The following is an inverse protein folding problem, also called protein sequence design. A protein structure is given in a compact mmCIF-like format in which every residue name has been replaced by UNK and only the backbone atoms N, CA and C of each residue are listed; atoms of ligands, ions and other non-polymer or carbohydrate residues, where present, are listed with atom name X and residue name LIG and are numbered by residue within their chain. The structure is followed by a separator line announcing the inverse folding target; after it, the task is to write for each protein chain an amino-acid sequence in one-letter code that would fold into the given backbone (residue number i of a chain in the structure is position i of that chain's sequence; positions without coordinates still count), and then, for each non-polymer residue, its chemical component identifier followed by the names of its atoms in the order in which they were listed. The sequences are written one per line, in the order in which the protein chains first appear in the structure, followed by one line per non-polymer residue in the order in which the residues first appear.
data_IF_354897369424
#
_entry.id   IF_354897369424
#
_cell.length_a   1.000
_cell.length_b   1.000
_cell.length_c   1.000
_cell.angle_alpha   90.00
_cell.angle_beta   90.00
_cell.angle_gamma   90.00
#
_symmetry.space_group_name_H-M   'P 1'
#
loop_
_entity.id
_entity.type
_entity.pdbx_description
1 polymer ?
#
# COMPACT_ATOMS: atom_id res chain seq x y z
N UNK A 1 15.38 12.69 -2.03
CA UNK A 1 13.97 13.18 -1.70
C UNK A 1 13.25 12.22 -0.85
N UNK A 2 13.13 11.99 0.34
CA UNK A 2 12.71 11.27 1.35
C UNK A 2 10.78 11.42 0.91
N UNK A 3 10.19 10.69 0.13
CA UNK A 3 8.99 10.30 0.31
C UNK A 3 8.08 9.60 1.57
N UNK A 4 7.21 9.92 1.48
CA UNK A 4 6.28 9.11 2.81
C UNK A 4 5.11 8.70 1.77
N UNK A 5 5.26 7.47 1.52
CA UNK A 5 4.42 6.74 0.45
C UNK A 5 3.89 5.84 1.53
N UNK A 6 2.33 5.50 1.82
CA UNK A 6 1.95 4.24 2.05
C UNK A 6 1.23 2.95 1.16
N UNK A 7 1.94 2.01 1.22
CA UNK A 7 1.31 0.48 1.13
C UNK A 7 0.37 -0.23 1.57
N UNK A 8 -1.06 -0.21 1.47
CA UNK A 8 -1.83 -1.33 2.25
C UNK A 8 -1.81 -2.36 1.40
N UNK A 9 -2.19 -3.41 2.69
CA UNK A 9 -2.53 -4.93 1.88
C UNK A 9 -3.00 -5.83 3.09
N UNK A 10 -3.76 -6.75 2.15
CA UNK A 10 -4.85 -7.55 3.21
C UNK A 10 -4.52 -8.60 3.73
N UNK A 11 -4.23 -8.73 4.63
CA UNK A 11 -3.06 -9.91 5.88
C UNK A 11 -4.28 -10.62 6.53
N UNK A 12 -4.66 -12.55 5.74
CA UNK A 12 -5.93 -12.78 6.25
C UNK A 12 -5.36 -12.90 7.82
N UNK A 13 -4.10 -13.42 8.30
CA UNK A 13 -4.05 -13.68 9.57
C UNK A 13 -2.59 -13.21 10.27
N UNK A 14 -2.48 -13.15 11.84
CA UNK A 14 -1.43 -12.47 12.32
C UNK A 14 -0.66 -13.72 12.22
N UNK A 15 -0.06 -14.35 11.50
CA UNK A 15 0.86 -15.80 11.36
C UNK A 15 2.06 -14.88 10.69
N UNK A 16 3.46 -15.98 11.22
CA UNK A 16 4.76 -15.63 10.31
C UNK A 16 4.51 -15.65 9.09
N UNK A 17 3.59 -16.62 8.14
CA UNK A 17 3.33 -17.11 6.90
C UNK A 17 2.50 -16.44 6.37
N UNK A 18 1.25 -15.27 6.76
CA UNK A 18 0.81 -14.35 6.04
C UNK A 18 1.69 -13.01 6.43
N UNK A 19 1.81 -13.08 7.07
CA UNK A 19 3.29 -11.60 7.27
C UNK A 19 4.09 -11.47 5.57
N UNK A 20 4.95 -13.02 5.70
CA UNK A 20 5.56 -13.54 4.69
C UNK A 20 5.44 -12.69 3.20
N UNK A 21 4.17 -13.46 3.16
CA UNK A 21 3.12 -12.96 2.04
C UNK A 21 2.78 -11.97 1.72
N UNK A 22 2.77 -11.31 2.78
CA UNK A 22 2.56 -9.65 2.53
C UNK A 22 3.94 -8.98 2.12
N UNK A 23 4.76 -9.21 2.99
CA UNK A 23 6.27 -8.76 2.28
C UNK A 23 6.88 -9.00 0.84
N UNK A 24 6.51 -9.81 0.84
CA UNK A 24 6.59 -10.53 -0.87
C UNK A 24 5.77 -10.07 -1.70
N UNK A 25 4.39 -9.74 -1.46
CA UNK A 25 3.27 -8.62 -2.26
C UNK A 25 4.23 -7.30 -2.50
N UNK A 26 4.69 -6.92 -1.40
CA UNK A 26 5.18 -5.47 -0.74
C UNK A 26 6.13 -5.47 -2.17
N UNK A 27 7.53 -6.58 -1.80
CA UNK A 27 8.04 -6.70 -2.54
C UNK A 27 8.08 -6.69 -4.18
N UNK A 28 7.41 -7.16 -4.90
CA UNK A 28 7.03 -7.41 -6.21
C UNK A 28 6.08 -6.28 -6.37
N UNK A 29 5.70 -5.38 -5.61
CA UNK A 29 4.90 -3.94 -6.25
C UNK A 29 5.66 -2.92 -5.90
N UNK A 30 6.37 -2.90 -5.03
CA UNK A 30 7.41 -1.20 -4.98
C UNK A 30 9.07 -1.76 -4.86
N UNK A 31 9.57 -3.14 -5.29
CA UNK A 31 10.98 -3.34 -4.64
C UNK A 31 11.29 -4.23 -3.63
N UNK A 32 12.30 -4.35 -3.40
CA UNK A 32 12.32 -5.26 -1.73
C UNK A 32 13.04 -3.86 -1.01
N UNK A 33 12.77 -4.01 -0.30
CA UNK A 33 13.17 -2.95 1.42
C UNK A 33 14.65 -3.41 1.34
N UNK A 34 15.37 -2.61 1.72
CA UNK A 34 16.65 -2.37 2.11
C UNK A 34 16.34 -2.44 3.81
N UNK A 35 15.71 -2.12 4.22
CA UNK A 35 15.28 -1.79 6.02
C UNK A 35 14.13 -2.01 6.14
N UNK A 36 13.84 -2.44 6.87
CA UNK A 36 12.21 -2.81 7.66
C UNK A 36 12.69 -2.47 9.30
N UNK A 37 11.81 -1.73 9.76
CA UNK A 37 11.37 -1.54 10.99
C UNK A 37 9.92 -1.81 11.68
N UNK A 38 9.89 -3.05 12.92
CA UNK A 38 8.87 -2.89 13.56
C UNK A 38 8.60 -3.39 14.97
N UNK A 39 7.75 -3.37 15.42
CA UNK A 39 7.63 -3.52 17.16
C UNK A 39 7.94 -5.12 17.02
N UNK A 40 8.38 -5.84 18.11
CA UNK A 40 8.60 -7.05 18.56
C UNK A 40 7.43 -8.42 18.24
N UNK A 41 6.35 -7.70 17.46
CA UNK A 41 5.26 -9.17 17.27
C UNK A 41 6.06 -10.10 16.57
N UNK A 42 5.82 -11.35 17.55
CA UNK A 42 5.89 -13.20 17.15
C UNK A 42 5.83 -13.23 15.16
N UNK A 43 4.95 -12.48 14.76
CA UNK A 43 5.08 -12.94 13.37
C UNK A 43 6.13 -12.07 12.53
N UNK A 44 6.22 -11.01 13.40
CA UNK A 44 7.93 -10.32 12.67
C UNK A 44 8.94 -10.68 12.67
N UNK A 45 8.86 -11.23 14.11
CA UNK A 45 9.82 -11.75 14.36
C UNK A 45 10.63 -13.10 13.84
N UNK A 46 9.56 -13.89 13.45
CA UNK A 46 9.33 -15.74 13.07
C UNK A 46 10.09 -14.74 11.40
N UNK A 47 8.98 -13.73 10.54
CA UNK A 47 9.20 -13.60 9.27
C UNK A 47 11.10 -13.20 9.12
N UNK A 48 11.36 -12.28 10.28
CA UNK A 48 12.58 -12.35 10.07
C UNK A 48 13.66 -13.61 10.04
N UNK A 49 13.86 -14.54 11.18
CA UNK A 49 14.06 -15.20 11.19
C UNK A 49 14.07 -16.09 9.77
N UNK A 50 13.11 -16.31 9.70
CA UNK A 50 12.93 -17.08 8.04
C UNK A 50 13.65 -16.15 6.80
N UNK A 51 13.78 -14.67 6.66
CA UNK A 51 14.41 -14.34 5.55
C UNK A 51 15.50 -14.18 6.07
N UNK A 52 15.97 -14.16 6.98
CA UNK A 52 18.00 -14.39 7.38
C UNK A 52 18.39 -15.66 7.07
N UNK A 53 17.14 -16.55 7.29
CA UNK A 53 18.29 -18.07 7.09
C UNK A 53 17.83 -18.60 5.33
N UNK A 54 16.80 -17.66 4.65
CA UNK A 54 16.81 -18.04 3.34
C UNK A 54 17.70 -17.33 2.78
N UNK A 55 18.14 -15.54 3.26
CA UNK A 55 19.67 -14.83 2.67
C UNK A 55 20.74 -15.84 2.75
N UNK A 56 21.24 -16.27 3.86
CA UNK A 56 22.10 -17.36 4.23
C UNK A 56 22.39 -18.46 3.06
N UNK A 57 21.26 -18.66 2.75
CA UNK A 57 21.33 -19.79 1.69
C UNK A 57 21.37 -19.77 0.76
N UNK A 58 21.36 -18.41 0.15
CA UNK A 58 21.57 -18.13 -1.10
C UNK A 58 22.91 -17.91 -1.90
N UNK A 59 24.10 -18.37 -1.12
CA UNK A 59 25.22 -18.56 -1.56
C UNK A 59 25.80 -19.47 -2.29
N UNK A 60 25.04 -20.42 -3.28
CA UNK A 60 25.79 -21.12 -4.04
C UNK A 60 25.28 -21.14 -5.50
N UNK A 61 24.48 -20.71 -5.95
CA UNK A 61 23.77 -21.00 -7.27
C UNK A 61 22.70 -20.14 -8.33
N UNK A 62 21.95 -19.23 -7.36
CA UNK A 62 20.53 -18.31 -7.93
C UNK A 62 20.36 -17.01 -6.67
N UNK A 63 21.14 -16.27 -7.15
CA UNK A 63 20.92 -15.02 -6.74
C UNK A 63 19.66 -14.04 -7.23
N UNK A 64 17.98 -14.50 -7.61
CA UNK A 64 17.64 -14.18 -8.04
C UNK A 64 16.23 -14.07 -7.31
N UNK A 65 16.06 -14.10 -6.12
CA UNK A 65 14.54 -15.18 -5.35
C UNK A 65 14.54 -13.43 -4.46
N UNK A 66 13.61 -12.87 -4.83
CA UNK A 66 12.50 -11.90 -4.26
C UNK A 66 12.64 -11.38 -2.68
N UNK A 67 14.10 -11.09 -2.33
CA UNK A 67 13.96 -10.32 -0.90
C UNK A 67 15.48 -9.57 -1.25
N UNK A 68 15.94 -8.59 -1.32
CA UNK A 68 17.39 -8.22 -2.11
C UNK A 68 17.76 -9.14 -0.56
N UNK A 69 19.35 -9.45 -0.81
CA UNK A 69 20.64 -10.25 -0.22
C UNK A 69 20.55 -9.19 1.35
N UNK A 70 20.60 -7.74 1.26
CA UNK A 70 20.58 -6.45 1.89
C UNK A 70 19.69 -6.33 3.18
N UNK A 71 18.45 -6.90 3.18
CA UNK A 71 16.94 -6.24 3.57
C UNK A 71 17.26 -6.17 5.18
N UNK A 72 17.94 -5.41 6.20
CA UNK A 72 18.06 -5.55 7.12
C UNK A 72 16.69 -4.69 7.84
N UNK A 73 16.95 -6.31 9.43
CA UNK A 73 15.20 -5.88 10.27
C UNK A 73 15.83 -5.47 11.31
N UNK A 74 15.05 -4.37 11.88
CA UNK A 74 15.34 -3.31 13.27
C UNK A 74 13.75 -3.55 14.16
N UNK A 75 13.95 -4.02 15.10
CA UNK A 75 12.87 -4.31 16.13
C UNK A 75 13.14 -2.81 17.12
N UNK A 76 11.85 -2.13 17.32
CA UNK A 76 11.74 -1.41 18.59
C UNK A 76 13.11 -2.05 19.81
N UNK A 77 13.32 -1.34 20.58
CA UNK A 77 13.90 -1.68 22.05
C UNK A 77 12.46 -1.66 22.79
N UNK A 78 12.79 -2.66 24.17
CA UNK A 78 11.02 -2.43 24.82
C UNK A 78 11.16 -1.28 25.63
N UNK A 79 9.83 -0.96 25.42
CA UNK A 79 9.38 0.36 26.23
C UNK A 79 9.83 1.65 25.36
N UNK A 80 9.91 1.44 24.08
CA UNK A 80 10.33 2.54 23.52
C UNK A 80 8.93 2.92 22.51
N UNK A 81 8.13 3.88 23.39
CA UNK A 81 6.63 3.92 22.46
C UNK A 81 6.60 5.07 21.45
N UNK A 82 7.48 6.06 21.20
CA UNK A 82 8.26 7.29 20.94
C UNK A 82 8.40 6.74 19.48
N UNK A 83 9.05 5.70 19.11
CA UNK A 83 9.18 5.59 17.67
C UNK A 83 7.74 4.69 17.06
N UNK A 84 7.22 4.35 17.60
CA UNK A 84 5.53 4.36 17.15
C UNK A 84 4.61 5.50 16.60
N UNK A 85 5.52 7.06 16.85
CA UNK A 85 4.19 7.88 16.46
C UNK A 85 3.89 7.90 15.15
N UNK A 86 4.69 7.63 14.64
CA UNK A 86 5.24 7.88 13.07
C UNK A 86 3.94 6.81 12.45
N UNK A 87 3.96 5.54 12.19
CA UNK A 87 3.17 4.47 11.54
C UNK A 87 1.67 4.86 12.57
N UNK A 88 1.64 5.01 13.86
CA UNK A 88 0.64 5.30 14.56
C UNK A 88 -0.25 6.57 14.06
N UNK A 89 -0.03 7.42 13.45
CA UNK A 89 -0.21 8.67 13.21
C UNK A 89 -0.39 8.39 11.59
N UNK A 90 -0.68 7.59 10.48
CA UNK A 90 -0.33 7.06 9.52
C UNK A 90 -1.35 5.82 9.34
N UNK A 91 -1.77 5.06 10.42
CA UNK A 91 -2.53 3.80 10.77
C UNK A 91 -3.83 4.88 11.27
N UNK A 92 -3.81 5.39 11.93
CA UNK A 92 -4.82 6.74 12.07
C UNK A 92 -5.27 7.16 10.80
N UNK A 93 -4.89 8.24 9.94
CA UNK A 93 -5.04 8.40 8.60
C UNK A 93 -5.30 7.44 7.87
N UNK A 94 -5.06 6.10 7.46
CA UNK A 94 -5.80 5.30 7.39
C UNK A 94 -7.59 4.76 7.49
N UNK A 95 -7.60 4.83 8.34
CA UNK A 95 -8.92 4.29 9.75
C UNK A 95 -9.82 5.31 9.21
N UNK A 96 -9.10 6.72 9.36
CA UNK A 96 -10.06 7.74 8.78
C UNK A 96 -10.53 7.79 7.33
N UNK A 97 -9.90 7.59 6.70
CA UNK A 97 -9.08 7.27 4.96
C UNK A 97 -10.83 6.44 4.74
N UNK A 98 -10.74 5.18 5.77
CA UNK A 98 -11.45 3.87 5.24
C UNK A 98 -12.90 4.04 5.89
N UNK A 99 -13.18 5.02 6.76
CA UNK A 99 -14.29 5.76 7.49
C UNK A 99 -15.08 6.80 6.49
N UNK A 100 -14.78 7.09 5.78
CA UNK A 100 -14.91 7.63 4.43
C UNK A 100 -15.82 6.62 3.50
N UNK A 101 -15.29 5.42 2.87
CA UNK A 101 -16.12 4.36 2.49
C UNK A 101 -16.73 3.48 3.00
N UNK A 102 -17.12 3.93 4.44
CA UNK A 102 -17.76 3.06 5.15
C UNK A 102 -19.88 3.25 4.73
N UNK A 103 -20.36 2.84 4.13
CA UNK A 103 -21.58 3.11 3.57
C UNK A 103 -22.57 2.47 4.07
N UNK A 104 -22.38 1.17 5.37
CA UNK A 104 -23.18 0.22 5.64
C UNK A 104 -23.36 -0.74 5.05
N UNK A 105 -22.44 -1.07 3.85
CA UNK A 105 -22.54 -2.39 3.02
C UNK A 105 -21.68 -3.29 3.81
N UNK A 106 -22.31 -4.93 3.67
CA UNK A 106 -21.37 -6.11 4.06
C UNK A 106 -19.83 -5.92 3.63
N UNK A 107 -19.02 -5.82 4.43
CA UNK A 107 -17.52 -6.06 3.29
C UNK A 107 -17.21 -7.08 3.11
N UNK A 108 -16.72 -7.28 1.70
CA UNK A 108 -16.80 -8.66 1.09
C UNK A 108 -14.72 -8.23 0.46
N UNK A 109 -14.06 -9.37 0.56
CA UNK A 109 -13.03 -9.54 0.62
C UNK A 109 -12.48 -8.73 -0.66
N UNK A 110 -13.42 -8.80 -1.67
CA UNK A 110 -13.01 -7.80 -3.26
C UNK A 110 -13.63 -5.87 -3.34
N UNK A 111 -14.64 -6.05 -2.03
CA UNK A 111 -14.75 -4.55 -1.46
C UNK A 111 -13.88 -4.10 -0.44
N UNK A 112 -13.62 -4.99 0.05
CA UNK A 112 -12.37 -4.68 1.28
C UNK A 112 -11.10 -3.98 0.51
N UNK A 113 -10.99 -5.24 -0.68
CA UNK A 113 -9.31 -4.79 -1.03
C UNK A 113 -9.09 -3.41 -2.13
N UNK A 114 -10.70 -2.93 -2.78
CA UNK A 114 -10.79 -1.88 -3.48
C UNK A 114 -11.12 -0.67 -2.28
N UNK A 115 -11.72 -0.84 -0.87
CA UNK A 115 -11.15 0.39 -0.45
C UNK A 115 -10.12 0.76 0.28
N UNK A 116 -9.22 -0.44 0.62
CA UNK A 116 -7.73 -0.02 0.69
C UNK A 116 -7.19 0.35 -0.22
N UNK A 117 -7.09 -0.06 -1.67
CA UNK A 117 -6.91 0.80 -2.80
C UNK A 117 -6.53 2.29 -2.68
N UNK A 118 -8.16 2.67 -2.40
CA UNK A 118 -9.14 4.08 -2.62
C UNK A 118 -8.29 4.51 -1.62
N UNK A 119 -8.11 4.24 -0.17
CA UNK A 119 -7.63 4.92 1.13
C UNK A 119 -5.79 4.86 0.83
N UNK A 120 -5.08 4.01 -0.04
CA UNK A 120 -3.73 4.62 -0.24
C UNK A 120 -3.44 5.23 -1.08
N UNK A 121 -4.13 5.30 -2.39
CA UNK A 121 -4.44 6.45 -3.08
C UNK A 121 -4.88 7.77 -2.52
N UNK A 122 -5.39 8.02 -2.12
CA UNK A 122 -6.12 9.22 -1.12
C UNK A 122 -5.16 9.83 -0.10
N UNK A 123 -4.10 8.77 0.66
CA UNK A 123 -3.01 9.01 1.43
C UNK A 123 -1.78 9.81 0.67
N UNK A 124 -1.81 9.09 -0.60
CA UNK A 124 -0.55 8.95 -1.44
C UNK A 124 -0.66 10.37 -2.34
N UNK A 125 -1.58 10.58 -2.83
CA UNK A 125 -2.03 12.15 -3.67
C UNK A 125 -1.80 13.00 -2.47
N UNK A 126 -2.03 13.14 -1.01
CA UNK A 126 -2.41 14.36 -0.59
C UNK A 126 -0.82 15.08 -0.28
N UNK A 127 -0.34 16.11 -0.55
CA UNK A 127 0.72 17.27 -0.69
C UNK A 127 1.28 16.99 0.89
N UNK A 128 2.41 16.53 1.45
CA UNK A 128 3.13 16.80 2.52
C UNK A 128 3.10 18.41 3.10
N UNK A 129 3.07 19.15 1.88
CA UNK A 129 3.10 20.69 2.27
C UNK A 129 1.55 21.17 1.71
N UNK A 130 1.46 22.54 1.77
CA UNK A 130 0.10 23.13 1.53
C UNK A 130 0.71 23.39 0.30
N UNK A 131 -0.63 22.71 -1.19
CA UNK A 131 -0.15 23.47 -2.49
C UNK A 131 -1.51 24.18 -2.73
N UNK A 132 -1.57 25.37 -3.43
CA UNK A 132 -3.30 25.60 -4.00
C UNK A 132 -3.40 24.83 -4.85
N UNK A 133 -4.72 23.65 -4.70
CA UNK A 133 -5.21 22.74 -5.41
C UNK A 133 -6.50 23.33 -6.60
N UNK A 134 -6.14 23.24 -7.47
CA UNK A 134 -6.93 23.34 -8.56
C UNK A 134 -7.36 21.90 -8.61
N UNK A 135 -8.85 21.69 -8.67
CA UNK A 135 -9.30 20.74 -8.77
C UNK A 135 -9.33 19.53 -9.59
N UNK A 136 -8.69 18.57 -8.84
CA UNK A 136 -8.76 17.22 -9.66
C UNK A 136 -8.37 15.65 -9.23
N UNK A 137 -9.36 14.71 -9.71
CA UNK A 137 -9.27 13.29 -10.38
C UNK A 137 -9.95 13.14 -8.85
N UNK A 138 -10.43 13.89 -7.28
CA UNK A 138 -11.01 13.10 -6.24
C UNK A 138 -12.61 13.02 -6.64
N UNK A 139 -13.33 14.26 -7.18
CA UNK A 139 -14.36 13.95 -7.63
C UNK A 139 -14.60 12.91 -8.24
N UNK A 140 -14.34 12.90 -9.38
CA UNK A 140 -14.27 11.80 -10.13
C UNK A 140 -14.81 10.34 -9.65
N UNK A 141 -13.63 9.38 -8.99
CA UNK A 141 -14.39 8.43 -8.16
C UNK A 141 -15.36 8.29 -7.25
N UNK A 142 -15.48 9.37 -6.34
CA UNK A 142 -16.67 9.12 -5.16
C UNK A 142 -18.45 8.93 -6.23
N UNK A 143 -18.16 9.70 -7.72
CA UNK A 143 -19.15 9.76 -8.11
C UNK A 143 -20.16 8.24 -9.26
N UNK A 144 -18.93 7.40 -8.97
CA UNK A 144 -19.39 6.22 -9.58
C UNK A 144 -19.74 5.29 -8.86
N UNK A 145 -19.14 5.46 -7.93
CA UNK A 145 -20.22 4.33 -6.51
C UNK A 145 -21.32 5.09 -5.87
N UNK A 146 -21.77 6.01 -6.09
CA UNK A 146 -23.12 6.72 -5.38
C UNK A 146 -24.20 7.23 -5.81
N UNK A 147 -23.98 7.25 -7.61
CA UNK A 147 -25.20 7.03 -8.38
C UNK A 147 -25.72 8.35 -8.26
N UNK A 148 -24.99 9.40 -7.85
CA UNK A 148 -25.36 10.44 -7.88
C UNK A 148 -25.01 10.94 -9.23
N UNK A 149 -26.11 11.33 -10.04
CA UNK A 149 -26.21 12.23 -11.39
C UNK A 149 -25.71 13.46 -11.49
N UNK A 150 -24.02 13.91 -10.63
CA UNK A 150 -23.54 15.23 -10.83
C UNK A 150 -22.81 15.03 -12.00
N UNK A 151 -22.87 16.07 -13.09
CA UNK A 151 -22.53 16.19 -14.43
C UNK A 151 -20.74 16.13 -14.30
N UNK A 152 -20.38 15.37 -14.81
CA UNK A 152 -18.23 15.25 -14.92
C UNK A 152 -18.58 16.54 -15.34
N UNK A 153 -17.27 16.86 -14.93
CA UNK A 153 -16.07 18.09 -14.95
C UNK A 153 -16.14 17.94 -16.47
N UNK A 154 -16.51 19.11 -17.33
CA UNK A 154 -16.03 19.19 -18.74
C UNK A 154 -14.35 18.99 -18.43
N UNK A 155 -13.62 18.15 -18.95
CA UNK A 155 -12.39 17.90 -19.66
C UNK A 155 -11.65 18.81 -20.59
N UNK A 156 -12.98 19.32 -21.26
CA UNK A 156 -12.01 20.38 -22.32
C UNK A 156 -10.98 21.32 -22.38
N UNK A 157 -10.68 20.99 -21.00
CA UNK A 157 -8.94 21.75 -20.46
C UNK A 157 -7.65 21.11 -20.61
N UNK A 158 -8.60 19.85 -20.56
CA UNK A 158 -7.04 19.30 -19.97
C UNK A 158 -5.78 18.99 -21.19
N UNK A 159 -4.91 19.68 -21.45
CA UNK A 159 -3.89 19.37 -22.43
C UNK A 159 -3.48 17.74 -22.11
N UNK A 160 -3.68 17.10 -23.38
CA UNK A 160 -2.72 15.71 -23.07
C UNK A 160 -0.97 15.63 -23.25
N UNK A 161 -0.83 15.13 -21.80
CA UNK A 161 -0.15 14.89 -21.41
C UNK A 161 0.85 13.57 -20.70
N UNK A 162 0.80 12.25 -22.42
CA UNK A 162 1.55 11.00 -21.17
C UNK A 162 0.26 10.13 -21.40
N UNK A 163 0.08 9.72 -22.33
CA UNK A 163 -0.92 8.52 -22.79
C UNK A 163 -0.42 7.23 -21.82
N UNK A 164 -1.59 5.82 -21.40
CA UNK A 164 -1.03 5.07 -21.16
C UNK A 164 -2.16 4.43 -21.72
N UNK A 165 -1.86 3.76 -22.64
CA UNK A 165 -2.93 2.54 -23.40
C UNK A 165 -2.84 1.36 -22.99
N UNK A 166 -3.71 1.06 -22.17
CA UNK A 166 -4.06 -0.13 -21.91
C UNK A 166 -4.76 -0.97 -23.00
N UNK A 167 -4.23 -2.14 -23.16
CA UNK A 167 -4.55 -2.92 -24.48
C UNK A 167 -6.34 -3.65 -24.15
N UNK A 168 -6.71 -3.50 -24.87
CA UNK A 168 -8.18 -3.69 -25.10
C UNK A 168 -7.93 -5.47 -25.67
N UNK A 169 -8.67 -6.13 -24.82
CA UNK A 169 -8.84 -7.60 -24.85
C UNK A 169 -10.81 -7.55 -25.95
N UNK A 170 -10.05 -7.51 -27.17
CA UNK A 170 -11.07 -7.62 -27.83
C UNK A 170 -11.16 -9.47 -28.26
N UNK A 171 -12.45 -9.60 -27.40
CA UNK A 171 -12.85 -11.33 -27.67
C UNK A 171 -13.48 -11.02 -28.89
N UNK A 172 -12.77 -11.94 -29.83
CA UNK A 172 -13.49 -12.47 -31.10
C UNK A 172 -12.60 -13.48 -31.86
N UNK A 173 -12.84 -14.91 -32.08
CA UNK A 173 -12.95 -16.45 -32.05
C UNK A 173 -12.22 -17.12 -31.22
#
# INVERSE_FOLDING_TARGET
MAVRAVHLDVVHSLSTQSCLMAIRRFACKRGAPEQIFSDNATCFRGADAVIRKTIRNINEECAEKLISAVTSWHFNPPGTPHMGGIWERMVRSVKEALKAFDDGRKLTDEILSTSLAEAEDMINTRPLTYIPQEASIVECFQGLFNGSNHPFPDTSHVRSTGGIEVPRCDSRY
#
